data_IF_072448877688
#
_entry.id   IF_072448877688
#
_cell.length_a   1.000
_cell.length_b   1.000
_cell.length_c   1.000
_cell.angle_alpha   90.00
_cell.angle_beta   90.00
_cell.angle_gamma   90.00
#
_symmetry.space_group_name_H-M   'P 1'
#
loop_
_entity.id
_entity.type
_entity.pdbx_description
1 polymer ?
#
# COMPACT_ATOMS: atom_id res chain seq x y z
N UNK A 1 -27.16 6.03 10.77
CA UNK A 1 -26.47 7.37 9.67
C UNK A 1 -24.48 7.54 10.66
N UNK A 2 -23.95 6.71 10.30
CA UNK A 2 -22.55 7.47 10.74
C UNK A 2 -21.83 8.01 9.55
N UNK A 3 -21.86 9.55 9.71
CA UNK A 3 -21.21 10.46 9.09
C UNK A 3 -19.54 9.94 8.23
N UNK A 4 -19.05 9.24 9.49
CA UNK A 4 -17.64 8.75 8.90
C UNK A 4 -17.27 7.50 8.02
N UNK A 5 -18.78 7.05 7.59
CA UNK A 5 -18.72 5.82 7.08
C UNK A 5 -20.16 5.94 5.68
N UNK A 6 -19.92 7.12 5.19
CA UNK A 6 -20.59 7.82 4.05
C UNK A 6 -19.89 9.23 3.34
N UNK A 7 -20.19 8.64 2.00
CA UNK A 7 -19.60 9.58 1.38
C UNK A 7 -21.10 9.91 0.78
N UNK A 8 -21.37 11.43 0.37
CA UNK A 8 -22.50 11.54 -0.59
C UNK A 8 -22.14 11.94 -2.00
N UNK A 9 -22.86 10.96 -2.77
CA UNK A 9 -23.02 11.01 -4.44
C UNK A 9 -22.31 9.22 -4.63
N UNK A 10 -22.00 8.84 -3.62
CA UNK A 10 -21.78 7.50 -3.70
C UNK A 10 -22.41 6.45 -5.00
N UNK A 11 -23.27 6.29 -4.05
CA UNK A 11 -24.84 5.57 -4.74
C UNK A 11 -24.71 5.80 -6.58
N UNK A 12 -24.83 7.19 -6.87
CA UNK A 12 -24.85 7.73 -8.06
C UNK A 12 -23.64 7.27 -8.61
N UNK A 13 -22.28 7.69 -8.04
CA UNK A 13 -21.02 7.18 -8.73
C UNK A 13 -20.07 6.08 -8.52
N UNK A 14 -20.31 4.69 -7.70
CA UNK A 14 -19.76 3.74 -7.28
C UNK A 14 -19.61 3.23 -8.68
N UNK A 15 -20.55 2.90 -10.04
CA UNK A 15 -20.24 2.53 -11.00
C UNK A 15 -19.49 3.01 -11.89
N UNK A 16 -19.23 4.50 -12.08
CA UNK A 16 -18.28 5.22 -12.79
C UNK A 16 -16.91 5.11 -11.83
N UNK A 17 -16.88 5.15 -10.44
CA UNK A 17 -15.21 4.97 -10.31
C UNK A 17 -14.97 3.38 -10.65
N UNK A 18 -15.65 2.70 -9.87
CA UNK A 18 -14.94 0.86 -10.29
C UNK A 18 -14.89 0.58 -12.50
N UNK A 19 -15.82 1.49 -13.10
CA UNK A 19 -15.21 1.77 -14.36
C UNK A 19 -13.88 2.40 -14.66
N UNK A 20 -13.99 3.99 -13.94
CA UNK A 20 -12.75 4.70 -14.64
C UNK A 20 -12.06 4.61 -13.60
N UNK A 21 -12.10 3.66 -12.66
CA UNK A 21 -11.13 3.60 -11.61
C UNK A 21 -10.33 5.04 -11.20
N UNK A 22 -11.35 6.08 -10.83
CA UNK A 22 -10.81 6.91 -10.36
C UNK A 22 -12.10 7.62 -9.62
N UNK A 23 -11.77 8.35 -8.18
CA UNK A 23 -12.83 8.96 -7.44
C UNK A 23 -12.23 10.21 -7.24
N UNK A 24 -12.65 10.93 -7.33
CA UNK A 24 -13.03 12.43 -7.02
C UNK A 24 -13.72 12.96 -5.73
N UNK A 25 -13.04 13.81 -4.66
CA UNK A 25 -13.48 14.16 -3.29
C UNK A 25 -13.22 15.54 -3.49
N UNK A 26 -14.31 16.19 -2.81
CA UNK A 26 -14.72 17.60 -2.97
C UNK A 26 -15.28 17.75 -1.57
N UNK A 27 -15.40 18.80 -0.73
CA UNK A 27 -15.75 19.40 -0.05
C UNK A 27 -17.55 19.28 0.43
N UNK A 28 -18.32 19.88 -0.12
CA UNK A 28 -19.26 19.66 0.20
C UNK A 28 -20.37 18.91 -1.25
N UNK A 29 -21.82 18.60 -0.99
CA UNK A 29 -22.63 18.46 -1.51
C UNK A 29 -23.34 19.09 -2.91
N UNK A 30 -22.64 20.19 -2.92
CA UNK A 30 -23.07 21.71 -3.97
C UNK A 30 -21.76 20.93 -4.98
N UNK A 31 -20.38 20.72 -4.41
CA UNK A 31 -19.49 20.17 -5.36
C UNK A 31 -19.48 19.04 -5.93
N UNK A 32 -20.30 17.94 -5.24
CA UNK A 32 -20.57 17.25 -5.89
C UNK A 32 -21.71 17.13 -7.27
N UNK A 33 -22.59 18.07 -7.03
CA UNK A 33 -23.78 18.27 -7.92
C UNK A 33 -22.95 19.10 -9.28
N UNK A 34 -22.09 19.92 -8.84
CA UNK A 34 -21.48 20.56 -9.62
C UNK A 34 -20.44 19.40 -10.53
N UNK A 35 -19.86 19.00 -9.87
CA UNK A 35 -18.84 18.04 -10.59
C UNK A 35 -19.64 16.82 -11.72
N UNK A 36 -20.88 16.23 -11.39
CA UNK A 36 -21.49 15.19 -11.95
C UNK A 36 -22.30 16.07 -13.29
N UNK A 37 -22.46 17.55 -13.04
CA UNK A 37 -23.49 18.55 -14.41
C UNK A 37 -22.23 18.84 -15.22
N UNK A 38 -21.06 18.51 -14.85
CA UNK A 38 -19.54 19.20 -15.62
C UNK A 38 -19.39 17.24 -16.12
N UNK A 39 -19.50 16.40 -16.20
CA UNK A 39 -19.69 14.98 -16.46
C UNK A 39 -18.63 14.14 -15.46
N UNK A 40 -18.10 14.83 -14.42
CA UNK A 40 -17.40 13.83 -13.44
C UNK A 40 -18.04 13.40 -12.33
N UNK A 41 -18.51 12.30 -13.31
CA UNK A 41 -19.67 11.30 -12.42
C UNK A 41 -18.71 10.48 -11.41
N UNK A 42 -17.64 10.71 -11.31
CA UNK A 42 -16.42 9.96 -9.71
C UNK A 42 -16.45 10.92 -8.63
N UNK A 43 -17.18 11.93 -8.38
CA UNK A 43 -17.19 12.86 -7.62
C UNK A 43 -18.20 12.53 -6.61
N UNK A 44 -17.63 12.38 -5.24
CA UNK A 44 -18.20 12.25 -3.83
C UNK A 44 -17.75 13.41 -2.88
N UNK A 45 -18.46 13.33 -2.05
CA UNK A 45 -18.33 14.33 -0.65
C UNK A 45 -18.30 13.78 0.77
N UNK A 46 -17.50 14.17 1.45
CA UNK A 46 -17.82 13.74 3.15
C UNK A 46 -19.26 15.02 3.72
N UNK A 47 -19.85 13.89 4.41
CA UNK A 47 -21.13 14.18 5.34
C UNK A 47 -20.80 15.42 6.37
N UNK A 48 -19.82 16.71 5.89
CA UNK A 48 -19.49 17.47 6.86
C UNK A 48 -18.84 17.05 8.25
N UNK A 49 -17.69 16.26 7.95
CA UNK A 49 -16.67 15.44 8.60
C UNK A 49 -15.26 15.51 7.88
N UNK A 50 -14.22 15.26 8.55
CA UNK A 50 -12.49 15.57 8.01
C UNK A 50 -12.72 14.10 6.95
N UNK A 51 -12.51 13.68 6.06
CA UNK A 51 -11.63 12.77 5.43
C UNK A 51 -10.88 11.88 5.94
N UNK A 52 -11.26 10.56 6.53
CA UNK A 52 -10.13 9.29 7.00
C UNK A 52 -10.90 8.07 6.89
N UNK A 53 -9.81 7.29 7.97
CA UNK A 53 -9.68 5.80 7.48
C UNK A 53 -10.76 4.92 7.08
N UNK A 54 -12.09 4.96 7.49
CA UNK A 54 -13.24 4.57 7.00
C UNK A 54 -13.96 4.71 5.83
N UNK A 55 -13.48 6.10 5.15
CA UNK A 55 -13.98 6.69 3.54
C UNK A 55 -12.70 5.75 2.59
N UNK A 56 -11.23 5.93 3.39
CA UNK A 56 -10.43 4.95 2.41
C UNK A 56 -10.95 3.89 2.33
N UNK A 57 -11.30 3.05 3.41
CA UNK A 57 -11.18 1.66 3.35
C UNK A 57 -12.98 1.39 2.30
N UNK A 58 -13.77 2.44 2.05
CA UNK A 58 -14.71 2.14 0.92
C UNK A 58 -14.07 2.57 -0.27
N UNK A 59 -13.90 3.64 -0.45
CA UNK A 59 -13.12 3.98 -1.76
C UNK A 59 -11.80 2.85 -2.64
N UNK A 60 -11.22 2.05 -1.59
CA UNK A 60 -10.46 1.29 -2.13
C UNK A 60 -11.14 0.12 -2.46
N UNK A 61 -12.18 -0.31 -1.71
CA UNK A 61 -13.09 -1.76 -1.96
C UNK A 61 -13.76 -0.80 -3.94
N UNK A 62 -14.01 -0.43 -4.31
CA UNK A 62 -14.32 0.36 -4.95
C UNK A 62 -13.11 0.45 -6.48
N UNK A 63 -12.09 0.99 -5.97
CA UNK A 63 -10.83 1.47 -6.45
C UNK A 63 -10.37 -0.22 -6.70
N UNK A 64 -10.10 -1.13 -5.97
CA UNK A 64 -8.83 -2.42 -6.12
C UNK A 64 -10.17 -3.87 -6.25
N UNK A 65 -10.90 -3.71 -7.67
CA UNK A 65 -11.16 -4.54 -8.30
C UNK A 65 -10.21 -5.34 -9.13
N UNK A 66 -9.31 -6.00 -8.64
CA UNK A 66 -8.00 -7.15 -9.58
C UNK A 66 -6.95 -6.67 -9.22
N UNK A 67 -5.58 -7.36 -9.12
CA UNK A 67 -4.24 -7.40 -8.79
C UNK A 67 -3.65 -6.40 -9.57
N UNK A 68 -4.14 -5.88 -10.48
CA UNK A 68 -3.91 -4.61 -11.12
C UNK A 68 -4.10 -2.73 -10.57
N UNK A 69 -3.14 -2.70 -9.50
CA UNK A 69 -3.00 -1.38 -8.73
C UNK A 69 -3.13 -0.14 -9.99
N UNK A 70 -4.16 0.14 -10.35
CA UNK A 70 -4.44 1.53 -11.28
C UNK A 70 -5.62 2.59 -10.85
N UNK A 71 -5.94 2.66 -9.60
CA UNK A 71 -6.65 3.26 -9.49
C UNK A 71 -6.20 4.55 -8.59
N UNK A 72 -7.01 6.04 -9.03
CA UNK A 72 -6.16 6.99 -8.13
C UNK A 72 -7.50 7.73 -7.62
N UNK A 73 -6.70 8.52 -6.75
CA UNK A 73 -7.81 9.87 -5.70
C UNK A 73 -7.37 11.08 -5.75
N UNK A 74 -8.43 11.66 -6.21
CA UNK A 74 -7.99 13.27 -6.34
C UNK A 74 -8.81 14.08 -5.98
N UNK A 75 -8.02 14.79 -4.74
CA UNK A 75 -8.66 15.32 -3.65
C UNK A 75 -8.60 17.21 -4.01
N UNK A 76 -10.32 17.61 -4.81
CA UNK A 76 -10.22 18.90 -4.75
C UNK A 76 -10.45 19.63 -3.00
N UNK A 77 -9.50 20.65 -3.08
CA UNK A 77 -9.38 21.72 -2.15
C UNK A 77 -9.82 22.92 -2.19
N UNK A 78 -10.58 24.05 -1.44
CA UNK A 78 -10.39 25.40 -1.73
C UNK A 78 -9.48 26.31 -1.53
N UNK A 79 -8.16 25.77 -1.28
CA UNK A 79 -7.23 26.24 -1.90
C UNK A 79 -6.40 26.58 -0.52
N UNK A 80 -7.27 25.97 0.66
CA UNK A 80 -6.82 26.18 2.18
C UNK A 80 -5.72 25.17 2.69
N UNK A 81 -4.92 25.35 3.64
CA UNK A 81 -4.05 24.56 4.54
C UNK A 81 -4.56 24.04 5.77
N UNK A 82 -5.64 23.77 5.82
CA UNK A 82 -6.33 22.80 6.82
C UNK A 82 -6.98 21.48 5.82
N UNK A 83 -7.34 21.68 4.70
CA UNK A 83 -7.73 20.19 3.95
C UNK A 83 -6.60 19.63 3.19
N UNK A 84 -5.90 20.25 2.69
CA UNK A 84 -4.40 19.87 2.26
C UNK A 84 -3.91 18.65 3.88
N UNK A 85 -3.77 19.58 4.95
CA UNK A 85 -3.41 18.68 5.83
C UNK A 85 -4.05 17.58 6.79
N UNK A 86 -5.09 17.42 6.46
CA UNK A 86 -6.27 16.82 6.65
C UNK A 86 -6.11 15.47 6.05
N UNK A 87 -5.96 15.58 4.23
CA UNK A 87 -5.52 14.75 3.91
C UNK A 87 -3.95 13.87 3.85
N UNK A 88 -3.16 14.95 4.11
CA UNK A 88 -1.61 14.18 4.51
C UNK A 88 -1.76 13.26 5.68
N UNK A 89 -2.65 13.84 6.38
CA UNK A 89 -2.94 12.71 7.49
C UNK A 89 -3.52 11.50 7.49
N UNK A 90 -4.77 11.88 6.29
CA UNK A 90 -5.58 10.57 6.25
C UNK A 90 -4.87 9.92 5.55
N UNK A 91 -3.33 10.00 4.97
CA UNK A 91 -2.92 9.05 4.00
C UNK A 91 -1.80 8.50 4.43
N UNK A 92 -1.30 8.97 5.38
CA UNK A 92 -0.20 8.28 6.48
C UNK A 92 -0.16 6.86 6.47
N UNK A 93 -1.13 6.32 6.71
CA UNK A 93 -1.08 5.06 6.81
C UNK A 93 -1.15 4.05 6.07
N UNK A 94 -2.05 4.45 4.78
CA UNK A 94 -1.83 3.80 3.74
C UNK A 94 -1.33 4.19 2.06
N UNK A 95 -0.04 3.65 2.37
CA UNK A 95 1.07 4.15 1.08
C UNK A 95 0.26 3.71 -0.06
N UNK A 96 0.27 2.23 -0.41
CA UNK A 96 -0.23 2.02 -1.77
C UNK A 96 -1.16 3.06 -2.30
N UNK A 97 -2.58 3.15 -1.47
CA UNK A 97 -3.36 4.27 -1.33
C UNK A 97 -2.68 5.77 -2.01
N UNK A 98 -1.44 6.35 -1.06
CA UNK A 98 -1.08 7.38 -1.16
C UNK A 98 -0.20 7.77 -2.64
N UNK A 99 0.24 6.88 -3.17
CA UNK A 99 1.11 6.66 -4.34
C UNK A 99 0.28 7.20 -5.21
N UNK A 100 -1.02 7.05 -5.28
CA UNK A 100 -2.13 6.83 -6.27
C UNK A 100 -3.28 8.13 -6.07
N UNK A 101 -2.74 8.80 -4.53
CA UNK A 101 -3.23 10.15 -4.34
C UNK A 101 -2.98 11.66 -4.89
N UNK A 102 -3.51 12.23 -5.68
CA UNK A 102 -3.95 13.52 -6.49
C UNK A 102 -4.63 14.57 -5.62
N UNK A 103 -4.03 15.89 -5.78
CA UNK A 103 -4.52 16.62 -5.30
C UNK A 103 -4.90 17.69 -6.81
N UNK A 104 -6.21 18.29 -7.06
CA UNK A 104 -6.29 19.29 -7.82
C UNK A 104 -6.89 21.06 -7.09
N UNK A 105 -5.84 21.53 -6.48
CA UNK A 105 -6.22 23.13 -6.31
C UNK A 105 -6.37 24.22 -7.59
N UNK A 106 -7.41 24.90 -7.42
CA UNK A 106 -7.65 25.67 -8.09
C UNK A 106 -6.88 27.40 -7.45
N UNK A 107 -6.16 27.67 -8.27
CA UNK A 107 -5.60 28.87 -7.95
C UNK A 107 -6.00 29.97 -7.79
N UNK A 108 -7.02 30.22 -8.07
CA UNK A 108 -8.01 31.68 -7.96
C UNK A 108 -8.86 31.49 -6.17
N UNK A 109 -8.92 30.30 -5.85
CA UNK A 109 -9.16 29.46 -4.55
C UNK A 109 -10.78 29.28 -4.64
N UNK A 110 -11.38 29.61 -5.78
CA UNK A 110 -12.77 28.82 -6.03
C UNK A 110 -13.13 27.38 -6.01
N UNK A 111 -14.28 27.19 -5.35
CA UNK A 111 -14.36 25.78 -5.07
C UNK A 111 -15.44 25.46 -6.36
N UNK A 112 -15.84 23.92 -6.56
CA UNK A 112 -15.53 23.07 -7.52
C UNK A 112 -16.92 23.68 -8.07
N UNK A 113 -18.09 24.22 -7.70
CA UNK A 113 -19.15 24.96 -7.35
C UNK A 113 -18.94 26.07 -8.35
N UNK A 114 -18.09 26.86 -7.46
CA UNK A 114 -18.36 28.79 -7.93
C UNK A 114 -17.27 28.25 -9.47
N UNK A 115 -16.27 27.48 -9.60
CA UNK A 115 -15.38 27.46 -10.50
C UNK A 115 -16.00 27.26 -12.25
N UNK A 116 -17.49 26.06 -11.40
CA UNK A 116 -18.16 25.75 -12.57
C UNK A 116 -18.97 26.88 -12.77
N UNK A 117 -19.85 27.54 -11.88
CA UNK A 117 -20.69 28.92 -11.97
C UNK A 117 -19.65 29.89 -12.93
N UNK A 118 -18.71 29.90 -12.47
CA UNK A 118 -17.87 31.43 -13.33
C UNK A 118 -16.82 31.38 -14.58
N UNK A 119 -16.69 29.97 -14.60
CA UNK A 119 -15.67 29.55 -15.96
C UNK A 119 -16.41 28.19 -16.28
N UNK A 120 -17.17 28.14 -16.39
CA UNK A 120 -18.48 26.85 -16.79
C UNK A 120 -17.70 25.31 -16.45
N UNK A 121 -18.37 24.06 -17.43
CA UNK A 121 -17.94 22.93 -17.36
C UNK A 121 -16.54 22.40 -17.40
N UNK A 122 -15.93 23.61 -18.81
CA UNK A 122 -14.63 22.54 -18.87
C UNK A 122 -13.93 23.62 -18.43
N UNK A 123 -13.90 24.03 -17.51
CA UNK A 123 -12.79 25.01 -16.60
C UNK A 123 -12.79 23.54 -15.61
N UNK A 124 -13.89 23.22 -14.54
CA UNK A 124 -13.79 21.83 -13.89
C UNK A 124 -13.21 21.08 -13.88
N UNK A 125 -13.36 20.49 -15.72
CA UNK A 125 -12.69 18.92 -15.64
C UNK A 125 -11.33 19.08 -15.97
N UNK A 126 -10.99 20.43 -16.56
CA UNK A 126 -9.42 20.93 -17.02
C UNK A 126 -8.60 21.26 -15.32
N UNK A 127 -9.16 21.62 -14.64
CA UNK A 127 -8.81 21.55 -12.69
C UNK A 127 -8.27 19.99 -12.27
N UNK A 128 -9.23 18.97 -12.76
CA UNK A 128 -9.17 17.61 -11.91
C UNK A 128 -8.37 16.87 -13.11
N UNK A 129 -7.53 17.25 -14.56
CA UNK A 129 -6.92 16.63 -15.27
C UNK A 129 -5.83 17.42 -15.29
N UNK A 130 -5.20 18.55 -14.54
CA UNK A 130 -3.99 19.20 -14.21
C UNK A 130 -3.69 18.79 -12.65
N UNK A 131 -4.36 17.78 -11.91
CA UNK A 131 -4.05 16.91 -10.77
C UNK A 131 -2.59 16.70 -10.55
N UNK A 132 -1.66 17.44 -9.29
CA UNK A 132 -0.33 16.81 -8.84
C UNK A 132 -0.27 15.55 -8.03
N UNK A 133 0.71 14.76 -8.06
CA UNK A 133 0.76 13.55 -6.80
C UNK A 133 0.69 14.55 -5.47
N UNK A 134 0.10 14.06 -4.90
CA UNK A 134 -0.07 14.21 -3.17
C UNK A 134 1.58 14.64 -2.64
N UNK A 135 2.41 14.31 -2.91
CA UNK A 135 3.64 14.41 -2.40
C UNK A 135 4.37 14.74 -3.28
N UNK A 136 4.39 15.34 -4.42
CA UNK A 136 4.99 16.79 -4.83
C UNK A 136 3.84 18.26 -4.61
N UNK A 137 2.71 17.78 -4.15
CA UNK A 137 2.12 18.99 -3.67
C UNK A 137 2.46 19.16 -2.02
N UNK A 138 2.55 18.37 -1.13
CA UNK A 138 2.98 18.61 0.32
C UNK A 138 4.41 18.90 0.37
N UNK A 139 6.05 18.46 -0.69
CA UNK A 139 6.71 19.07 -0.45
C UNK A 139 6.95 20.74 -1.34
N UNK A 140 6.17 20.97 -1.87
CA UNK A 140 6.02 22.38 -2.38
C UNK A 140 5.51 23.12 -1.80
N UNK A 141 4.41 22.94 -1.21
CA UNK A 141 3.89 23.67 0.19
C UNK A 141 4.88 24.22 1.53
N UNK A 142 5.53 23.00 1.88
CA UNK A 142 6.46 22.95 2.76
C UNK A 142 7.93 23.85 2.29
N UNK A 143 7.98 24.11 1.07
CA UNK A 143 9.26 24.60 0.51
C UNK A 143 8.84 25.77 0.68
N UNK A 144 7.24 26.26 0.04
CA UNK A 144 6.80 27.50 -0.12
C UNK A 144 7.34 28.56 1.14
N UNK A 145 7.36 27.65 2.57
CA UNK A 145 7.74 28.41 3.90
C UNK A 145 8.64 29.15 4.19
N UNK A 146 9.61 29.02 3.11
CA UNK A 146 11.32 29.18 3.32
C UNK A 146 11.48 30.22 1.88
N UNK A 147 12.12 31.30 2.17
CA UNK A 147 13.25 32.11 1.37
C UNK A 147 14.40 31.05 0.99
N UNK A 148 13.86 30.37 -0.57
CA UNK A 148 15.17 29.79 -0.70
C UNK A 148 16.14 30.23 -2.06
N UNK A 149 16.28 31.35 -1.76
CA UNK A 149 17.14 32.75 -2.70
C UNK A 149 18.37 32.90 -1.56
N UNK A 150 18.21 32.51 -0.57
CA UNK A 150 19.55 32.08 0.37
C UNK A 150 20.31 30.81 0.66
N UNK A 151 21.16 30.58 0.96
CA UNK A 151 21.86 29.07 1.68
C UNK A 151 21.06 28.82 2.48
N UNK A 152 20.63 29.65 3.81
CA UNK A 152 19.91 29.37 4.88
C UNK A 152 18.94 28.93 4.97
N UNK A 153 18.10 29.44 3.94
CA UNK A 153 16.54 29.25 3.55
C UNK A 153 16.55 27.61 2.85
N UNK A 154 17.54 27.68 1.80
CA UNK A 154 17.44 26.05 1.44
C UNK A 154 17.75 25.45 2.35
N UNK A 155 18.45 25.37 2.82
CA UNK A 155 19.36 24.42 4.09
C UNK A 155 18.24 24.20 5.40
N UNK A 156 17.31 25.44 5.83
CA UNK A 156 16.41 25.04 6.70
C UNK A 156 15.03 24.36 5.50
N UNK A 157 14.41 24.60 4.34
CA UNK A 157 13.65 24.23 3.60
C UNK A 157 14.38 22.67 3.14
N UNK A 158 15.27 22.16 2.73
CA UNK A 158 15.88 21.38 2.92
C UNK A 158 15.55 20.14 3.85
N UNK A 159 15.82 20.51 5.02
CA UNK A 159 15.68 19.84 6.77
C UNK A 159 13.67 19.63 6.47
N UNK A 160 12.90 20.55 6.48
CA UNK A 160 11.72 20.50 6.58
C UNK A 160 11.28 19.23 5.76
N UNK A 161 11.73 19.56 4.33
CA UNK A 161 11.01 19.00 3.38
C UNK A 161 11.77 17.11 2.73
N UNK A 162 13.08 16.85 3.97
CA UNK A 162 13.53 15.76 3.84
C UNK A 162 12.99 14.75 4.47
N UNK A 163 12.42 14.88 5.65
CA UNK A 163 10.71 14.17 6.51
C UNK A 163 9.77 13.73 5.20
N UNK A 164 9.16 14.01 4.54
CA UNK A 164 8.08 14.14 3.99
C UNK A 164 8.81 12.85 2.51
N UNK A 165 9.97 13.32 2.44
CA UNK A 165 10.29 12.53 1.37
C UNK A 165 10.67 11.42 1.97
N UNK A 166 11.68 11.00 3.05
CA UNK A 166 11.52 9.60 3.87
C UNK A 166 10.27 9.20 4.57
N UNK A 167 8.95 9.50 4.46
CA UNK A 167 8.25 9.04 4.61
C UNK A 167 7.50 7.92 3.25
N UNK A 168 8.12 8.43 2.00
CA UNK A 168 7.88 7.42 0.97
C UNK A 168 8.51 6.20 1.50
N UNK A 169 7.48 5.20 1.36
CA UNK A 169 8.12 3.49 1.94
C UNK A 169 8.20 2.37 0.09
N UNK A 170 8.14 3.52 -1.04
CA UNK A 170 8.08 2.89 -2.33
C UNK A 170 9.87 3.46 -2.52
N UNK A 171 10.58 2.47 -2.38
CA UNK A 171 12.02 2.34 -2.57
C UNK A 171 12.39 2.93 -4.22
N UNK A 172 11.48 2.95 -4.82
CA UNK A 172 11.80 3.12 -6.09
C UNK A 172 11.07 4.65 -6.69
N UNK A 173 9.86 4.90 -5.87
CA UNK A 173 9.83 6.80 -6.34
C UNK A 173 10.61 7.35 -5.28
N UNK A 174 11.31 6.73 -4.40
CA UNK A 174 12.14 7.71 -3.56
C UNK A 174 13.27 8.85 -4.07
N UNK A 175 14.10 8.15 -5.08
CA UNK A 175 15.55 8.59 -5.87
C UNK A 175 14.70 9.82 -6.84
N UNK A 176 13.43 9.25 -6.88
CA UNK A 176 12.75 10.59 -8.22
C UNK A 176 12.50 11.72 -7.46
N UNK A 177 11.50 11.32 -6.09
CA UNK A 177 11.37 12.48 -5.31
C UNK A 177 12.55 13.42 -4.90
N UNK A 178 13.43 12.49 -4.33
CA UNK A 178 14.93 13.46 -3.97
C UNK A 178 15.49 14.48 -4.99
N UNK A 179 15.40 13.96 -6.36
CA UNK A 179 16.01 14.44 -7.56
C UNK A 179 15.37 15.66 -7.63
N UNK A 180 13.81 15.40 -7.77
CA UNK A 180 12.75 16.66 -7.84
C UNK A 180 13.34 17.86 -6.36
N UNK A 181 13.05 17.08 -5.66
CA UNK A 181 13.59 18.24 -4.24
C UNK A 181 14.78 18.91 -4.54
N UNK A 182 15.83 18.26 -4.91
CA UNK A 182 16.99 18.87 -5.31
C UNK A 182 16.91 20.27 -6.56
N UNK A 183 16.30 19.82 -7.61
CA UNK A 183 16.22 20.23 -8.58
C UNK A 183 15.06 21.89 -7.88
N UNK A 184 14.01 21.90 -7.07
CA UNK A 184 13.23 23.30 -6.72
C UNK A 184 14.13 23.70 -5.80
N UNK A 185 15.07 22.82 -4.66
CA UNK A 185 15.94 23.57 -4.04
C UNK A 185 17.36 24.39 -4.71
N UNK A 186 17.59 23.84 -5.76
CA UNK A 186 18.90 24.23 -6.30
C UNK A 186 20.25 23.99 -5.50
N UNK A 187 20.02 22.37 -4.97
CA UNK A 187 21.41 21.98 -4.37
C UNK A 187 21.27 20.45 -5.33
N UNK A 188 22.47 19.98 -4.48
CA UNK A 188 22.77 18.77 -5.22
C UNK A 188 22.34 17.60 -4.67
N UNK A 189 22.10 16.65 -5.57
CA UNK A 189 20.98 15.59 -5.49
C UNK A 189 21.54 14.69 -4.16
N UNK A 190 23.09 14.51 -4.04
CA UNK A 190 23.84 13.95 -3.04
C UNK A 190 23.17 14.01 -1.80
N UNK A 191 23.76 15.84 -1.59
CA UNK A 191 23.18 16.48 -0.43
C UNK A 191 21.95 16.03 0.19
N UNK A 192 20.69 16.49 -0.75
CA UNK A 192 19.40 16.04 -0.77
C UNK A 192 18.98 14.32 -0.28
N UNK A 193 19.66 13.73 -0.93
CA UNK A 193 19.75 11.94 -0.34
C UNK A 193 20.13 11.43 0.89
N UNK A 194 21.52 12.59 0.82
CA UNK A 194 22.04 12.33 2.73
C UNK A 194 20.68 12.73 3.78
N UNK A 195 20.37 14.33 3.50
CA UNK A 195 19.29 14.28 4.72
C UNK A 195 17.48 13.68 4.73
N UNK A 196 17.85 12.98 3.22
CA UNK A 196 16.30 12.18 3.29
C UNK A 196 17.04 10.77 4.57
N UNK A 197 18.25 10.24 4.19
CA UNK A 197 18.56 9.08 4.69
C UNK A 197 18.55 9.55 6.33
N UNK A 198 18.88 10.71 6.68
CA UNK A 198 19.51 11.15 8.15
C UNK A 198 17.78 11.01 8.73
N UNK A 199 16.97 11.48 8.22
CA UNK A 199 15.34 11.96 7.94
C UNK A 199 14.61 10.57 8.52
N UNK A 200 15.16 9.12 7.82
CA UNK A 200 14.92 7.64 8.20
C UNK A 200 14.98 7.17 9.29
N UNK A 201 16.46 7.77 9.43
CA UNK A 201 16.94 7.54 10.73
C UNK A 201 16.50 8.21 12.29
N UNK A 202 16.13 9.23 11.93
CA UNK A 202 15.32 10.09 12.89
C UNK A 202 13.79 9.91 13.28
N UNK A 203 13.20 9.45 11.91
CA UNK A 203 11.82 9.47 12.40
C UNK A 203 11.28 9.06 13.20
N UNK A 204 10.76 9.39 14.40
CA UNK A 204 10.51 8.71 16.08
C UNK A 204 9.32 7.97 15.74
N UNK A 205 9.92 6.27 15.93
CA UNK A 205 8.33 5.83 16.34
C UNK A 205 7.76 6.43 17.64
N UNK A 206 6.68 6.59 17.50
CA UNK A 206 5.73 7.35 18.64
C UNK A 206 6.25 6.49 19.88
N UNK A 207 6.66 7.14 20.97
CA UNK A 207 6.58 7.15 22.11
C UNK A 207 5.51 6.64 23.07
N UNK A 208 5.50 5.28 23.22
CA UNK A 208 4.58 5.24 24.15
C UNK A 208 5.28 4.60 25.20
N UNK A 209 4.65 4.98 26.31
CA UNK A 209 5.29 5.52 27.81
C UNK A 209 6.50 5.21 28.38
N UNK A 210 7.44 5.36 28.90
CA UNK A 210 9.17 4.97 29.50
C UNK A 210 8.55 3.75 31.05
N UNK A 211 7.34 3.80 31.48
CA UNK A 211 7.42 3.05 32.50
C UNK A 211 7.00 1.74 32.26
N UNK A 212 7.38 0.68 31.59
CA UNK A 212 7.71 -0.75 31.74
C UNK A 212 9.25 -1.15 31.26
N UNK A 213 9.10 -2.08 31.80
CA UNK A 213 10.68 -3.02 32.44
C UNK A 213 11.43 -3.14 30.97
N UNK A 214 13.22 -3.24 30.51
CA UNK A 214 13.29 -3.21 29.56
C UNK A 214 12.91 -4.41 28.83
N UNK A 215 12.54 -3.81 27.45
CA UNK A 215 11.99 -4.84 26.42
C UNK A 215 13.80 -4.90 25.44
N UNK A 216 14.08 -6.00 25.10
CA UNK A 216 14.80 -6.58 23.73
C UNK A 216 14.41 -6.02 22.62
N UNK A 217 15.06 -6.01 22.02
CA UNK A 217 15.14 -5.48 20.00
C UNK A 217 13.94 -5.15 19.77
N UNK A 218 13.42 -4.34 19.24
CA UNK A 218 12.01 -4.63 18.52
C UNK A 218 12.05 -5.09 16.99
N UNK A 219 13.30 -5.27 15.94
CA UNK A 219 13.44 -5.47 14.84
C UNK A 219 12.99 -6.82 14.37
N UNK A 220 12.95 -7.68 15.79
CA UNK A 220 12.86 -9.22 15.04
C UNK A 220 11.24 -9.50 15.01
N UNK A 221 10.48 -9.07 15.40
CA UNK A 221 8.87 -9.61 15.63
C UNK A 221 7.76 -8.84 15.07
N UNK A 222 7.23 -9.42 13.89
CA UNK A 222 6.54 -9.22 12.83
C UNK A 222 5.07 -7.89 13.45
N UNK A 223 4.81 -7.14 12.78
CA UNK A 223 3.40 -6.34 13.43
C UNK A 223 2.55 -7.47 12.74
N UNK A 224 1.33 -7.70 13.39
CA UNK A 224 0.36 -8.46 13.44
C UNK A 224 -0.92 -7.45 12.66
N UNK A 225 -0.47 -6.26 12.28
CA UNK A 225 -1.51 -5.20 11.67
C UNK A 225 -0.44 -5.10 10.15
N UNK A 226 0.42 -5.88 10.03
CA UNK A 226 0.92 -5.15 8.77
C UNK A 226 0.44 -5.97 7.29
N UNK A 227 -0.48 -5.01 6.40
CA UNK A 227 -0.78 -5.63 5.41
C UNK A 227 -0.07 -6.64 4.49
N UNK A 228 1.07 -6.25 4.18
CA UNK A 228 1.93 -7.28 3.26
C UNK A 228 2.23 -8.56 4.42
N UNK A 229 2.11 -9.02 5.53
CA UNK A 229 2.39 -9.71 6.41
C UNK A 229 1.41 -10.66 6.78
N UNK A 230 -0.13 -9.75 6.50
CA UNK A 230 -1.49 -10.92 7.00
C UNK A 230 -1.80 -11.84 6.34
N UNK A 231 -1.88 -12.38 5.05
CA UNK A 231 -1.99 -13.58 4.08
C UNK A 231 -0.77 -14.63 4.86
N UNK A 232 0.54 -14.16 5.02
CA UNK A 232 1.99 -15.33 5.47
C UNK A 232 1.61 -15.77 7.21
N UNK A 233 0.94 -14.68 7.93
CA UNK A 233 0.16 -14.59 9.40
C UNK A 233 -0.61 -15.20 9.47
N UNK A 234 -1.58 -15.39 8.46
CA UNK A 234 -3.18 -16.20 8.76
C UNK A 234 -2.64 -17.68 8.15
N UNK A 235 -1.79 -17.72 7.34
CA UNK A 235 -1.21 -19.62 6.86
C UNK A 235 -0.53 -19.94 7.79
N UNK A 236 0.63 -19.33 8.85
CA UNK A 236 0.91 -19.98 9.55
C UNK A 236 0.27 -20.53 10.94
N UNK A 237 -0.82 -19.21 11.07
CA UNK A 237 -2.06 -19.97 12.50
C UNK A 237 -2.84 -20.54 11.85
N UNK A 238 -3.07 -21.38 10.80
CA UNK A 238 -4.05 -22.22 10.07
C UNK A 238 -2.62 -23.20 10.38
N UNK A 239 -1.40 -23.39 9.95
CA UNK A 239 -0.78 -24.59 10.21
C UNK A 239 -0.42 -25.08 11.53
N UNK A 240 -0.28 -24.29 12.72
CA UNK A 240 -0.22 -24.11 14.07
C UNK A 240 -1.57 -24.75 14.78
N UNK A 241 -2.61 -24.06 14.83
CA UNK A 241 -3.65 -24.62 14.49
C UNK A 241 -4.54 -25.54 14.60
N UNK A 242 -4.48 -25.64 12.91
CA UNK A 242 -5.17 -27.04 12.13
C UNK A 242 -4.25 -27.40 11.27
N UNK A 243 -3.38 -28.11 11.78
CA UNK A 243 -2.04 -28.98 11.29
C UNK A 243 -2.93 -29.81 10.31
N UNK A 244 -4.01 -30.86 10.54
CA UNK A 244 -4.46 -31.57 9.48
C UNK A 244 -4.84 -31.18 8.08
N UNK A 245 -5.82 -29.63 8.45
CA UNK A 245 -6.18 -28.86 7.64
C UNK A 245 -5.07 -28.28 6.21
N UNK A 246 -3.94 -28.47 6.98
CA UNK A 246 -2.60 -27.48 6.00
C UNK A 246 -1.73 -28.76 5.29
N UNK A 247 -2.76 -29.79 4.56
CA UNK A 247 -2.06 -30.40 3.50
C UNK A 247 -0.97 -30.15 2.38
N UNK A 248 -1.75 -29.07 1.64
CA UNK A 248 -0.92 -28.46 0.36
C UNK A 248 0.47 -27.49 1.32
N UNK A 249 0.58 -27.07 2.70
CA UNK A 249 1.63 -26.28 3.40
C UNK A 249 2.85 -26.27 2.59
N UNK A 250 3.39 -27.64 2.89
CA UNK A 250 4.66 -28.19 2.37
C UNK A 250 4.79 -27.94 0.63
N UNK A 251 3.92 -27.83 -0.28
CA UNK A 251 4.45 -26.95 -1.53
C UNK A 251 4.15 -25.76 -1.74
N UNK A 252 4.46 -25.27 -0.71
CA UNK A 252 4.68 -23.39 -0.17
C UNK A 252 6.45 -23.20 -0.61
N UNK A 253 6.69 -22.72 -1.38
CA UNK A 253 8.37 -22.19 -2.14
C UNK A 253 9.05 -21.53 -0.82
N UNK A 254 10.56 -21.90 -0.64
CA UNK A 254 11.15 -21.75 0.34
C UNK A 254 11.05 -20.28 0.39
N UNK A 255 11.23 -19.10 -0.37
CA UNK A 255 10.99 -18.16 0.05
C UNK A 255 9.18 -17.26 0.19
N UNK A 256 8.86 -17.96 0.13
CA UNK A 256 6.73 -18.04 0.33
C UNK A 256 6.91 -16.70 1.46
N UNK A 257 7.57 -17.02 2.44
CA UNK A 257 7.50 -15.86 3.46
C UNK A 257 8.61 -14.89 3.19
N UNK A 258 8.23 -13.19 3.57
CA UNK A 258 9.19 -11.98 3.63
C UNK A 258 9.84 -11.82 4.82
N UNK A 259 8.91 -11.78 5.70
CA UNK A 259 9.72 -11.61 6.99
C UNK A 259 10.39 -12.71 7.95
N UNK A 260 11.85 -12.21 8.27
CA UNK A 260 12.86 -13.16 9.14
C UNK A 260 12.13 -13.92 10.08
N UNK A 261 11.22 -13.22 11.03
CA UNK A 261 10.76 -14.22 11.91
C UNK A 261 10.05 -15.72 11.55
N UNK A 262 9.31 -15.19 10.33
CA UNK A 262 8.33 -16.27 9.68
C UNK A 262 8.97 -16.95 8.59
N UNK A 263 9.77 -16.77 8.10
CA UNK A 263 11.39 -17.73 7.44
C UNK A 263 11.51 -18.85 8.66
N UNK A 264 12.04 -17.99 9.91
CA UNK A 264 12.80 -19.03 10.96
C UNK A 264 11.49 -20.18 11.71
N UNK A 265 10.45 -19.33 11.58
CA UNK A 265 9.33 -20.09 11.97
C UNK A 265 8.79 -21.51 11.01
N UNK A 266 8.76 -20.81 9.83
CA UNK A 266 8.88 -21.78 8.26
C UNK A 266 9.97 -23.17 8.96
N UNK A 267 11.14 -23.10 8.77
CA UNK A 267 12.37 -23.63 8.97
C UNK A 267 12.20 -24.47 10.39
N UNK A 268 11.50 -24.40 11.29
CA UNK A 268 11.15 -24.78 12.65
C UNK A 268 9.84 -25.77 12.61
N UNK A 269 8.95 -25.20 11.58
CA UNK A 269 7.65 -26.23 11.56
C UNK A 269 8.08 -27.57 10.35
N UNK A 270 8.86 -27.59 8.97
CA UNK A 270 9.28 -27.92 8.63
C UNK A 270 10.25 -29.06 9.49
N UNK A 271 10.88 -28.88 10.08
CA UNK A 271 11.86 -29.67 10.93
C UNK A 271 11.12 -30.81 12.23
N UNK A 272 10.17 -30.01 12.86
CA UNK A 272 9.50 -31.01 13.62
C UNK A 272 8.78 -31.78 13.23
N UNK A 273 7.77 -31.37 12.17
CA UNK A 273 6.53 -32.07 11.43
C UNK A 273 6.52 -31.93 10.16
N UNK A 274 6.88 -32.93 9.49
CA UNK A 274 7.47 -32.76 7.90
C UNK A 274 5.83 -33.57 7.36
N UNK A 275 5.16 -34.43 8.24
CA UNK A 275 3.94 -34.83 7.72
C UNK A 275 2.71 -34.04 8.12
N UNK A 276 2.55 -32.81 7.99
CA UNK A 276 1.70 -31.83 8.79
C UNK A 276 1.34 -32.22 10.51
N UNK A 277 2.37 -32.95 10.72
CA UNK A 277 1.90 -33.44 12.62
C UNK A 277 1.63 -31.78 13.45
N UNK A 278 0.86 -32.04 14.65
CA UNK A 278 0.32 -31.52 15.52
C UNK A 278 2.38 -30.86 15.80
N UNK A 279 1.93 -29.66 15.97
CA UNK A 279 3.42 -28.92 17.15
C UNK A 279 3.27 -28.89 18.17
N UNK A 280 4.31 -29.11 18.86
CA UNK A 280 5.05 -28.91 20.11
C UNK A 280 5.88 -27.76 20.70
N UNK A 281 5.19 -26.99 21.73
CA UNK A 281 5.96 -26.03 21.90
C UNK A 281 7.43 -26.14 22.11
N UNK A 282 7.34 -27.14 23.18
CA UNK A 282 8.35 -27.75 24.00
C UNK A 282 9.77 -28.09 23.19
N UNK A 283 9.58 -28.43 21.77
CA UNK A 283 10.57 -28.37 20.80
C UNK A 283 11.10 -27.37 20.16
N UNK A 284 10.78 -25.83 20.30
CA UNK A 284 10.95 -24.66 19.95
C UNK A 284 12.25 -24.37 21.17
N UNK A 285 13.67 -24.54 21.02
CA UNK A 285 14.49 -23.58 21.52
C UNK A 285 14.75 -22.42 21.95
N UNK A 286 14.57 -21.58 21.24
CA UNK A 286 14.80 -19.95 20.99
C UNK A 286 13.20 -19.12 21.61
N UNK A 287 13.74 -18.64 22.75
CA UNK A 287 12.21 -17.92 23.78
C UNK A 287 11.25 -16.91 22.51
N UNK A 288 12.01 -16.29 21.78
CA UNK A 288 11.09 -15.17 21.20
C UNK A 288 10.37 -16.38 20.22
N UNK A 289 10.84 -17.40 19.48
CA UNK A 289 9.81 -18.01 18.66
C UNK A 289 8.98 -18.78 19.46
N UNK A 290 9.15 -19.40 20.85
CA UNK A 290 8.11 -20.02 21.24
C UNK A 290 7.07 -18.94 21.49
N UNK A 291 7.41 -17.42 21.97
CA UNK A 291 6.20 -16.67 22.24
C UNK A 291 5.82 -16.00 21.02
N UNK A 292 6.39 -16.07 19.68
CA UNK A 292 5.31 -16.16 18.44
C UNK A 292 4.79 -16.82 18.13
N UNK A 293 5.00 -18.44 18.17
CA UNK A 293 4.21 -19.35 18.06
C UNK A 293 2.76 -19.40 19.34
N UNK A 294 3.28 -19.23 20.51
CA UNK A 294 2.04 -19.11 21.39
C UNK A 294 0.88 -17.88 21.14
N UNK A 295 1.48 -16.84 20.38
CA UNK A 295 0.24 -15.23 19.67
C UNK A 295 -0.28 -16.07 18.33
N UNK A 296 0.53 -16.73 17.66
CA UNK A 296 -0.41 -17.34 16.57
C UNK A 296 -1.36 -18.66 16.83
N UNK A 297 -1.14 -19.43 18.06
CA UNK A 297 -1.37 -20.41 18.04
C UNK A 297 -2.82 -20.24 18.97
N UNK A 298 -3.03 -18.71 19.24
CA UNK A 298 -4.12 -18.04 20.43
C UNK A 298 -5.05 -16.85 19.59
N UNK A 299 -4.34 -16.59 18.91
CA UNK A 299 -5.16 -15.52 17.77
C UNK A 299 -5.91 -15.69 16.45
N UNK A 300 -7.15 -15.80 16.96
CA UNK A 300 -8.25 -16.25 16.11
C UNK A 300 -7.83 -16.30 14.64
N UNK A 301 -7.90 -17.21 13.65
CA UNK A 301 -7.94 -16.70 12.08
C UNK A 301 -9.60 -16.19 11.47
N UNK A 302 -8.73 -15.08 10.39
CA UNK A 302 -9.81 -14.41 9.87
C UNK A 302 -10.51 -15.02 8.97
N UNK A 303 -11.36 -16.10 9.38
CA UNK A 303 -12.63 -17.06 8.37
C UNK A 303 -13.84 -16.36 9.08
N UNK A 304 -15.18 -16.54 8.14
CA UNK A 304 -16.41 -16.11 8.25
C UNK A 304 -16.89 -17.27 8.55
N UNK A 305 -16.60 -17.66 10.12
CA UNK A 305 -17.12 -19.57 10.13
C UNK A 305 -16.43 -20.41 10.93
N UNK A 306 -16.45 -21.82 10.78
CA UNK A 306 -15.64 -22.63 10.96
C UNK A 306 -14.80 -23.11 9.98
N UNK A 307 -13.17 -22.90 10.47
CA UNK A 307 -11.96 -23.31 9.75
C UNK A 307 -12.39 -24.23 8.98
N UNK A 308 -12.38 -24.03 7.42
CA UNK A 308 -12.64 -25.41 6.61
C UNK A 308 -11.59 -25.83 5.62
N UNK A 309 -10.98 -27.15 5.67
CA UNK A 309 -10.14 -27.29 4.48
C UNK A 309 -9.82 -26.12 3.70
N UNK A 310 -10.95 -26.13 3.07
CA UNK A 310 -11.30 -25.38 1.58
C UNK A 310 -10.92 -23.92 1.56
N UNK A 311 -10.87 -23.32 3.07
CA UNK A 311 -10.58 -21.86 3.53
C UNK A 311 -9.09 -21.92 4.17
N UNK A 312 -8.44 -22.81 4.02
CA UNK A 312 -6.59 -23.39 4.34
C UNK A 312 -6.39 -23.75 2.95
N UNK A 313 -6.60 -23.61 2.26
CA UNK A 313 -6.46 -24.49 0.66
C UNK A 313 -5.91 -22.92 -0.23
N UNK A 314 -6.98 -22.16 0.27
CA UNK A 314 -7.35 -21.42 -0.70
C UNK A 314 -6.33 -20.11 -0.06
N UNK A 315 -6.12 -19.86 1.29
CA UNK A 315 -4.90 -19.07 1.60
C UNK A 315 -3.48 -19.69 1.35
N UNK A 316 -3.53 -20.57 1.33
CA UNK A 316 -2.30 -21.14 1.47
C UNK A 316 -2.34 -21.25 -0.77
N UNK A 317 -3.34 -21.55 -1.39
CA UNK A 317 -2.99 -21.16 -2.80
C UNK A 317 -2.83 -19.71 -2.89
N UNK A 318 -3.32 -18.89 -2.33
CA UNK A 318 -3.00 -17.32 -2.54
C UNK A 318 -1.80 -16.97 -2.13
N UNK A 319 -1.14 -17.36 -1.11
CA UNK A 319 0.45 -17.27 -0.64
C UNK A 319 1.67 -17.70 -1.85
N UNK A 320 1.08 -18.76 -1.98
CA UNK A 320 2.05 -19.39 -3.51
C UNK A 320 1.93 -18.22 -5.15
N UNK A 321 0.47 -18.01 -5.63
CA UNK A 321 0.32 -17.26 -6.32
C UNK A 321 1.14 -16.14 -6.09
N UNK A 322 1.22 -15.34 -5.10
CA UNK A 322 2.53 -14.10 -4.83
C UNK A 322 3.60 -14.74 -5.11
N UNK A 323 4.17 -15.82 -5.20
CA UNK A 323 5.88 -16.28 -4.82
C UNK A 323 6.21 -16.92 -6.51
N UNK A 324 4.56 -17.01 -7.13
CA UNK A 324 5.25 -17.78 -8.69
C UNK A 324 5.16 -16.27 -8.92
N UNK A 325 4.39 -15.17 -8.98
CA UNK A 325 3.94 -14.25 -9.95
C UNK A 325 5.40 -13.37 -9.18
N UNK A 326 6.02 -13.63 -8.65
CA UNK A 326 7.28 -12.25 -8.15
C UNK A 326 8.55 -13.37 -9.27
N UNK A 327 8.47 -15.07 -9.43
CA UNK A 327 9.26 -15.33 -10.36
C UNK A 327 8.92 -15.18 -11.73
N UNK A 328 7.49 -15.06 -11.82
CA UNK A 328 7.53 -14.71 -13.28
C UNK A 328 7.94 -13.43 -13.87
N UNK A 329 7.83 -12.32 -12.79
CA UNK A 329 8.46 -11.13 -13.13
C UNK A 329 10.24 -11.23 -13.77
N UNK A 330 10.77 -11.91 -12.74
CA UNK A 330 11.96 -12.34 -12.99
C UNK A 330 12.55 -13.18 -14.18
N UNK A 331 11.92 -13.75 -14.23
CA UNK A 331 12.25 -14.62 -15.52
C UNK A 331 11.86 -13.74 -16.96
N UNK A 332 10.68 -13.10 -16.74
CA UNK A 332 10.30 -12.11 -17.71
C UNK A 332 11.57 -11.07 -18.06
N UNK A 333 12.10 -10.45 -16.93
CA UNK A 333 13.23 -9.70 -17.32
C UNK A 333 14.65 -10.07 -16.99
N UNK A 334 14.71 -11.35 -17.09
CA UNK A 334 15.87 -12.59 -17.68
C UNK A 334 15.69 -12.35 -19.30
N UNK A 335 14.54 -12.65 -20.01
CA UNK A 335 14.31 -13.19 -21.16
C UNK A 335 14.36 -11.97 -21.79
N UNK A 336 13.94 -10.89 -21.46
CA UNK A 336 14.52 -9.20 -21.96
C UNK A 336 15.60 -8.79 -22.47
N UNK A 337 16.97 -9.39 -21.60
CA UNK A 337 18.24 -9.39 -21.43
C UNK A 337 19.08 -10.47 -22.03
N UNK A 338 18.44 -11.50 -22.31
CA UNK A 338 18.87 -12.82 -23.72
C UNK A 338 18.36 -12.27 -24.85
N UNK A 339 19.91 -12.57 -25.93
CA UNK A 339 19.86 -12.43 -27.08
C UNK A 339 18.77 -14.01 -27.33
N UNK A 340 18.17 -13.61 -28.61
CA UNK A 340 17.21 -15.29 -28.67
C UNK A 340 18.06 -16.50 -29.67
N UNK A 341 18.85 -15.01 -30.26
CA UNK A 341 19.97 -15.84 -31.69
C UNK A 341 21.14 -16.34 -31.12
N UNK A 342 21.47 -15.50 -29.95
CA UNK A 342 23.07 -15.98 -29.95
C UNK A 342 22.67 -17.29 -28.28
N UNK A 343 21.79 -16.86 -27.41
CA UNK A 343 21.35 -17.73 -26.44
C UNK A 343 20.43 -18.30 -26.85
N UNK A 344 20.20 -19.20 -27.80
CA UNK A 344 18.63 -20.04 -27.64
C UNK A 344 18.51 -20.93 -27.00
N UNK A 345 19.36 -21.90 -26.62
CA UNK A 345 19.03 -23.02 -25.83
C UNK A 345 18.60 -22.42 -24.46
N UNK A 346 18.85 -21.36 -23.69
CA UNK A 346 18.99 -20.77 -22.44
C UNK A 346 17.81 -20.24 -22.19
N UNK A 347 17.32 -19.17 -23.37
CA UNK A 347 16.34 -18.93 -24.06
C UNK A 347 14.86 -19.47 -24.15
N UNK A 348 14.65 -20.64 -24.63
CA UNK A 348 13.98 -21.96 -24.81
C UNK A 348 13.72 -22.64 -23.18
N UNK A 349 14.82 -22.86 -22.79
CA UNK A 349 14.41 -23.36 -21.33
C UNK A 349 13.60 -22.14 -20.64
N UNK A 350 14.44 -21.14 -20.33
CA UNK A 350 13.65 -19.77 -19.71
C UNK A 350 12.35 -19.57 -20.03
N UNK A 351 11.89 -19.84 -21.86
CA UNK A 351 10.67 -19.07 -22.00
C UNK A 351 9.86 -20.65 -21.94
N UNK A 352 10.11 -21.79 -21.44
CA UNK A 352 9.40 -22.96 -21.29
C UNK A 352 8.73 -23.09 -19.71
N UNK A 353 9.62 -22.41 -18.70
CA UNK A 353 9.74 -22.57 -17.62
C UNK A 353 8.37 -21.27 -17.57
N UNK A 354 8.59 -20.28 -18.06
CA UNK A 354 7.75 -19.29 -18.16
C UNK A 354 6.16 -19.22 -18.05
N UNK A 355 5.87 -20.30 -19.32
CA UNK A 355 4.82 -21.12 -19.36
C UNK A 355 4.49 -21.74 -18.84
N UNK A 356 5.36 -22.82 -18.01
CA UNK A 356 4.83 -23.58 -16.76
C UNK A 356 4.38 -22.93 -15.81
N UNK A 357 5.15 -21.40 -15.17
CA UNK A 357 4.67 -21.11 -13.99
C UNK A 357 3.27 -20.22 -14.40
N UNK A 358 2.56 -19.56 -15.05
CA UNK A 358 1.71 -18.77 -15.59
C UNK A 358 1.00 -19.70 -16.01
N UNK A 359 1.19 -20.84 -16.22
CA UNK A 359 -0.36 -22.46 -15.91
C UNK A 359 -0.25 -22.37 -14.64
N UNK A 360 0.41 -22.50 -13.84
CA UNK A 360 0.79 -22.93 -12.43
C UNK A 360 -0.14 -21.41 -11.70
N UNK A 361 0.00 -20.36 -11.48
CA UNK A 361 -0.66 -18.89 -11.46
C UNK A 361 -1.83 -19.29 -11.45
N UNK A 362 -2.24 -19.83 -12.97
CA UNK A 362 -4.13 -19.69 -13.47
C UNK A 362 -4.40 -20.66 -12.49
N UNK A 363 -4.42 -22.05 -12.40
CA UNK A 363 -4.76 -22.70 -11.21
C UNK A 363 -4.49 -22.05 -9.69
N UNK A 364 -3.83 -21.81 -9.40
CA UNK A 364 -3.49 -21.18 -7.73
C UNK A 364 -4.51 -19.90 -7.89
N UNK A 365 -4.79 -19.20 -8.70
CA UNK A 365 -5.70 -18.05 -9.04
C UNK A 365 -6.96 -18.71 -8.45
N UNK A 366 -7.55 -19.79 -9.57
CA UNK A 366 -8.80 -20.44 -9.31
C UNK A 366 -9.23 -21.07 -8.08
N UNK A 367 -7.90 -21.39 -7.38
CA UNK A 367 -8.12 -22.25 -6.29
C UNK A 367 -8.29 -20.71 -5.12
N UNK A 368 -7.92 -20.23 -5.02
CA UNK A 368 -7.68 -18.99 -4.43
C UNK A 368 -9.16 -17.96 -4.20
N UNK A 369 -9.79 -18.25 -5.66
CA UNK A 369 -10.72 -17.39 -5.52
C UNK A 369 -11.91 -18.91 -4.81
N UNK A 370 -12.28 -19.76 -4.64
CA UNK A 370 -12.79 -20.97 -4.79
C UNK A 370 -13.50 -20.86 -3.23
N UNK A 371 -12.42 -20.04 -2.19
CA UNK A 371 -12.71 -20.19 -0.78
C UNK A 371 -13.12 -18.65 -0.66
N UNK A 372 -13.74 -17.84 -1.45
CA UNK A 372 -14.64 -16.88 -0.86
C UNK A 372 -15.88 -17.05 -0.99
#
# INVERSE_FOLDING_TARGET
>A
YKKSQILYGLDMAKKEIAKKRQAVIVEGYTDVMAAHLAGITTAVATCGTAFGADHIRILRRLLMDDDAFRGEVIFTFDGDAAGQKAALRAFSDDQKFVTQTFVAVEPDGLDPCDLRQNKGDAALRDLIARRVPLFEFAIRAELARYTLTTPEGRISALNAAAPLVAQIRDKSLRPEYSRSLAGWLGVEVEQVSAAVATAMKKTPQVNVDPTAPEVVPQEWRPDPQEPRLILEREVLKARVQAPALCQSFNQLEVNAFTHPAYQELRAVIDQMAPDNAALTIDKITNENMKSLFTELNVEPIRADGEITEHYVASIIARLREVSVSRAIAELKSSLQRLNPVENEAEYNAAFAQLVALESTRRTLHDLALGGL
#
